data_IF_492922049016
#
_entry.id   IF_492922049016
#
_cell.length_a   1.000
_cell.length_b   1.000
_cell.length_c   1.000
_cell.angle_alpha   90.00
_cell.angle_beta   90.00
_cell.angle_gamma   90.00
#
_symmetry.space_group_name_H-M   'P 1'
#
loop_
_entity.id
_entity.type
_entity.pdbx_description
1 polymer ?
#
# COMPACT_ATOMS: atom_id res chain seq x y z
N UNK A 1 12.20 13.33 -3.84
CA UNK A 1 10.58 14.06 -4.12
C UNK A 1 11.27 15.39 -2.86
N UNK A 2 10.82 16.56 -3.58
CA UNK A 2 10.73 17.71 -2.80
C UNK A 2 9.41 17.88 -1.75
N UNK A 3 9.32 18.33 -1.23
CA UNK A 3 8.04 18.48 0.15
C UNK A 3 7.04 19.15 -0.27
N UNK A 4 7.16 20.33 -1.29
CA UNK A 4 5.65 20.89 -2.78
C UNK A 4 5.14 19.37 -3.39
N UNK A 5 6.09 18.82 -3.96
CA UNK A 5 5.61 17.66 -4.62
C UNK A 5 4.87 16.33 -3.73
N UNK A 6 5.43 16.31 -3.03
CA UNK A 6 4.51 15.03 -1.77
C UNK A 6 3.62 15.65 -1.21
N UNK A 7 3.33 17.16 -0.94
CA UNK A 7 1.86 17.38 -0.88
C UNK A 7 1.09 17.82 -1.98
N UNK A 8 1.40 17.88 -3.14
CA UNK A 8 0.40 17.62 -4.34
C UNK A 8 0.05 16.51 -4.11
N UNK A 9 0.66 15.37 -4.07
CA UNK A 9 0.44 14.33 -4.60
C UNK A 9 -0.67 13.94 -3.52
N UNK A 10 -0.29 14.08 -1.92
CA UNK A 10 -0.96 13.72 -1.30
C UNK A 10 -2.41 14.50 -1.49
N UNK A 11 -3.00 15.51 -1.63
CA UNK A 11 -4.27 16.62 -2.34
C UNK A 11 -4.57 15.40 -3.33
N UNK A 12 -3.79 14.77 -3.89
CA UNK A 12 -4.66 14.20 -5.23
C UNK A 12 -5.05 13.05 -4.92
N UNK A 13 -4.22 11.92 -4.58
CA UNK A 13 -4.79 10.88 -3.78
C UNK A 13 -6.03 11.28 -2.76
N UNK A 14 -6.23 12.37 -2.02
CA UNK A 14 -7.01 12.86 -1.09
C UNK A 14 -8.56 12.80 -2.24
N UNK A 15 -8.08 13.47 -3.30
CA UNK A 15 -9.36 13.94 -4.20
C UNK A 15 -9.76 12.61 -4.65
N UNK A 16 -9.32 11.93 -4.70
CA UNK A 16 -9.60 10.60 -5.78
C UNK A 16 -10.15 10.00 -4.61
N UNK A 17 -9.50 9.61 -3.53
CA UNK A 17 -10.40 8.82 -2.90
C UNK A 17 -11.64 9.01 -2.29
N UNK A 18 -11.76 10.53 -1.91
CA UNK A 18 -13.30 11.52 -1.72
C UNK A 18 -13.88 11.01 -3.37
N UNK A 19 -13.61 10.90 -4.03
CA UNK A 19 -14.70 10.88 -5.51
C UNK A 19 -15.15 9.61 -5.20
N UNK A 20 -14.11 8.42 -4.90
CA UNK A 20 -14.99 6.83 -4.50
C UNK A 20 -15.40 6.87 -3.36
N UNK A 21 -15.82 7.92 -2.60
CA UNK A 21 -16.24 7.84 -0.89
C UNK A 21 -15.45 7.18 0.07
N UNK A 22 -13.96 6.73 -0.40
CA UNK A 22 -13.46 6.49 0.81
C UNK A 22 -13.30 7.77 2.20
N UNK A 23 -13.67 7.47 3.14
CA UNK A 23 -13.51 8.88 4.00
C UNK A 23 -12.48 8.62 4.86
N UNK A 24 -11.08 9.14 4.54
CA UNK A 24 -9.82 9.48 5.05
C UNK A 24 -10.25 9.70 7.08
N UNK A 25 -9.48 8.92 8.22
CA UNK A 25 -9.72 9.40 9.39
C UNK A 25 -9.01 10.73 9.83
N UNK A 26 -9.64 11.82 10.42
CA UNK A 26 -9.13 13.12 10.49
C UNK A 26 -7.53 13.54 10.76
N UNK A 27 -6.87 12.49 11.39
CA UNK A 27 -5.35 12.42 11.76
C UNK A 27 -4.75 12.69 10.52
N UNK A 28 -5.10 12.26 8.88
CA UNK A 28 -4.20 12.16 8.40
C UNK A 28 -4.47 13.14 7.89
N UNK A 29 -4.85 14.38 8.06
CA UNK A 29 -5.04 15.51 7.95
C UNK A 29 -4.44 16.97 8.95
N UNK A 30 -3.34 16.11 10.49
CA UNK A 30 -2.83 16.95 10.86
C UNK A 30 -1.45 17.53 11.06
N UNK A 31 -1.37 18.73 10.81
CA UNK A 31 -0.07 19.47 10.27
C UNK A 31 0.82 19.15 11.93
N UNK A 32 1.75 19.40 11.46
CA UNK A 32 3.21 19.59 12.75
C UNK A 32 2.43 20.38 13.50
N UNK A 33 1.65 21.64 13.38
CA UNK A 33 1.32 22.41 14.86
C UNK A 33 0.13 21.56 15.33
N UNK A 34 -0.60 20.82 14.74
CA UNK A 34 -1.83 20.15 15.24
C UNK A 34 -1.02 18.90 15.86
N UNK A 35 0.01 18.74 15.57
CA UNK A 35 0.49 17.25 16.08
C UNK A 35 0.84 17.55 17.77
N UNK A 36 1.56 19.11 17.36
CA UNK A 36 1.80 19.38 18.69
C UNK A 36 1.35 19.25 20.05
N UNK A 37 -0.35 19.71 19.77
CA UNK A 37 -1.32 20.18 20.82
C UNK A 37 -1.65 18.36 20.88
N UNK A 38 -0.89 17.26 20.34
CA UNK A 38 -1.61 15.92 20.72
C UNK A 38 -0.86 15.14 21.99
N UNK A 39 -1.90 14.72 23.19
CA UNK A 39 -1.05 14.10 23.91
C UNK A 39 -0.55 12.27 23.66
N UNK A 40 -0.69 11.25 24.81
CA UNK A 40 -0.37 10.45 24.84
C UNK A 40 -2.03 9.48 24.04
N UNK A 41 -2.86 10.09 23.92
CA UNK A 41 -3.94 9.62 23.11
C UNK A 41 -4.18 9.62 21.77
N UNK A 42 -2.93 9.57 21.28
CA UNK A 42 -2.70 9.59 19.98
C UNK A 42 -0.95 8.62 19.98
N UNK A 43 -0.78 8.02 20.81
CA UNK A 43 0.40 7.63 20.87
C UNK A 43 0.28 6.04 19.82
N UNK A 44 -0.83 5.46 19.87
CA UNK A 44 -1.13 4.67 18.84
C UNK A 44 -0.80 4.91 17.42
N UNK A 45 -1.08 6.04 16.55
CA UNK A 45 -0.71 6.57 15.40
C UNK A 45 1.03 6.84 15.25
N UNK A 46 1.67 7.14 15.98
CA UNK A 46 2.75 7.38 16.20
C UNK A 46 3.92 6.28 16.17
N UNK A 47 3.25 5.59 17.70
CA UNK A 47 4.03 4.16 17.54
C UNK A 47 4.06 3.71 16.51
N UNK A 48 3.01 3.31 15.69
CA UNK A 48 2.39 2.20 14.69
C UNK A 48 2.59 2.84 12.98
N UNK A 49 3.52 3.66 12.85
CA UNK A 49 3.81 4.71 12.13
C UNK A 49 2.77 4.49 10.82
N UNK A 50 1.46 5.20 11.58
CA UNK A 50 0.35 5.25 10.41
C UNK A 50 0.23 6.58 9.69
N UNK A 51 -0.22 6.73 8.75
CA UNK A 51 -0.37 7.87 8.09
C UNK A 51 0.00 7.57 6.62
N UNK A 52 0.30 9.02 6.42
CA UNK A 52 0.74 8.98 4.26
C UNK A 52 2.05 8.68 4.38
N UNK A 53 2.41 7.71 3.51
CA UNK A 53 3.95 7.35 3.31
C UNK A 53 4.12 7.45 1.70
N UNK A 54 4.84 7.85 1.06
CA UNK A 54 4.89 8.11 -0.32
C UNK A 54 6.72 7.54 -0.78
N UNK A 55 6.83 7.04 -1.84
CA UNK A 55 7.84 6.08 -1.89
C UNK A 55 8.07 6.14 -3.42
N UNK A 56 9.23 6.32 -4.00
CA UNK A 56 9.84 6.20 -5.15
C UNK A 56 10.58 4.88 -5.50
N UNK A 57 10.65 4.26 -4.30
CA UNK A 57 11.41 3.24 -3.84
C UNK A 57 12.82 3.47 -4.91
N UNK A 58 13.61 4.21 -4.28
CA UNK A 58 14.92 5.18 -4.58
C UNK A 58 15.16 5.26 -6.18
N UNK A 59 14.28 4.74 -6.60
CA UNK A 59 14.67 4.90 -8.26
C UNK A 59 14.53 6.54 -9.09
N UNK A 60 14.33 7.74 -7.84
CA UNK A 60 14.05 9.40 -8.66
C UNK A 60 13.09 9.04 -9.30
N UNK A 61 12.37 8.67 -10.08
CA UNK A 61 10.94 8.75 -10.54
C UNK A 61 10.01 8.41 -10.12
N UNK A 62 9.10 8.89 -9.23
CA UNK A 62 7.84 8.77 -8.37
C UNK A 62 6.86 8.52 -9.34
N UNK A 63 6.37 9.36 -10.54
CA UNK A 63 5.15 9.23 -11.24
C UNK A 63 5.62 8.03 -12.35
N UNK A 64 6.86 7.46 -12.20
CA UNK A 64 6.74 6.25 -13.47
C UNK A 64 6.61 5.22 -12.22
N UNK A 65 7.84 5.41 -11.26
CA UNK A 65 7.85 4.27 -10.36
C UNK A 65 7.58 4.42 -9.39
N UNK A 66 6.30 4.20 -8.36
CA UNK A 66 5.93 4.64 -7.17
C UNK A 66 5.04 4.57 -6.40
N UNK A 67 4.67 5.04 -5.23
CA UNK A 67 3.39 4.62 -4.75
C UNK A 67 3.16 5.56 -3.87
N UNK A 68 1.94 5.94 -3.26
CA UNK A 68 0.92 6.13 -2.21
C UNK A 68 0.16 5.66 -1.53
N UNK A 69 0.05 5.99 -0.34
CA UNK A 69 -0.17 4.98 0.81
C UNK A 69 -0.44 5.76 2.10
N UNK A 70 -2.10 5.58 2.42
CA UNK A 70 -1.98 5.60 3.88
C UNK A 70 -2.30 4.71 5.07
N UNK A 71 -1.69 4.19 5.85
CA UNK A 71 -1.31 3.27 6.98
C UNK A 71 -2.91 3.60 8.00
N UNK A 72 -3.95 2.81 7.74
CA UNK A 72 -4.71 2.83 8.52
C UNK A 72 -4.64 2.65 9.68
N UNK A 73 -4.43 1.20 9.92
CA UNK A 73 -4.11 0.23 10.74
C UNK A 73 -3.12 -0.53 10.79
N UNK A 74 -1.88 -0.59 11.65
CA UNK A 74 -1.15 -1.59 11.99
C UNK A 74 -0.82 -2.08 13.18
N UNK A 75 -0.55 -3.83 13.06
CA UNK A 75 -0.37 -4.29 14.12
C UNK A 75 1.60 -4.45 14.59
N UNK A 76 0.84 -5.01 15.71
CA UNK A 76 2.93 -4.72 16.05
C UNK A 76 3.27 -6.33 16.74
N UNK A 77 4.02 -7.10 15.73
CA UNK A 77 4.49 -8.50 16.05
C UNK A 77 5.11 -8.77 17.73
N UNK A 78 5.47 -7.96 17.89
CA UNK A 78 6.56 -7.27 19.20
C UNK A 78 5.30 -7.45 20.30
N UNK A 79 4.44 -6.84 20.38
CA UNK A 79 3.07 -6.25 21.40
C UNK A 79 1.96 -7.27 21.44
N UNK A 80 2.25 -8.60 20.53
CA UNK A 80 1.49 -9.58 20.19
C UNK A 80 -0.30 -9.20 20.26
N UNK A 81 -0.67 -7.99 19.70
CA UNK A 81 -2.28 -7.25 19.45
C UNK A 81 -2.41 -7.74 18.00
N UNK A 82 -2.75 -6.56 17.31
CA UNK A 82 -3.50 -6.69 16.01
C UNK A 82 -2.65 -7.45 15.08
N UNK A 83 -2.99 -8.63 14.51
CA UNK A 83 -2.03 -9.39 13.21
C UNK A 83 -2.04 -9.06 12.22
N UNK A 84 -2.51 -7.74 11.99
CA UNK A 84 -2.88 -7.33 10.23
C UNK A 84 -2.66 -5.80 10.33
N UNK A 85 -2.61 -5.60 9.24
CA UNK A 85 -1.92 -4.28 8.56
C UNK A 85 -3.27 -3.47 7.84
N UNK A 86 -4.37 -2.40 8.03
CA UNK A 86 -5.01 -1.90 6.91
C UNK A 86 -3.76 -0.89 6.50
N UNK A 87 -4.26 -0.60 5.05
CA UNK A 87 -3.28 0.11 4.08
C UNK A 87 -4.02 0.39 2.69
N UNK A 88 -4.44 1.98 2.27
CA UNK A 88 -5.03 2.12 1.37
C UNK A 88 -4.03 2.90 0.69
N UNK A 89 -4.01 2.61 -0.72
CA UNK A 89 -3.15 2.61 -1.86
C UNK A 89 -3.72 3.50 -2.74
N UNK A 90 -3.02 4.72 -3.59
CA UNK A 90 -3.36 5.31 -4.80
C UNK A 90 -2.29 4.87 -5.55
N UNK A 91 -2.69 4.48 -6.85
CA UNK A 91 -1.33 4.45 -7.57
C UNK A 91 -1.94 5.00 -9.08
N UNK A 92 -1.42 5.85 -9.83
CA UNK A 92 -1.55 6.60 -10.97
C UNK A 92 -1.59 5.79 -12.21
N UNK A 93 -2.23 6.00 -12.94
CA UNK A 93 -2.39 4.76 -14.77
C UNK A 93 -0.65 5.14 -15.17
N UNK A 94 -0.15 4.09 -15.23
CA UNK A 94 0.72 3.70 -16.13
C UNK A 94 2.38 3.76 -14.71
N UNK A 95 1.65 4.13 -13.64
CA UNK A 95 2.47 3.94 -12.30
C UNK A 95 2.75 2.64 -11.60
N UNK A 96 4.20 2.30 -11.85
CA UNK A 96 4.40 0.73 -11.54
C UNK A 96 4.97 0.54 -9.88
N UNK A 97 4.53 -0.07 -8.98
CA UNK A 97 4.85 -1.00 -8.13
C UNK A 97 6.24 -1.74 -8.23
N UNK A 98 7.45 -2.27 -7.73
CA UNK A 98 8.59 -3.17 -7.98
C UNK A 98 7.78 -4.61 -7.77
N UNK A 99 8.02 -5.65 -8.15
CA UNK A 99 8.07 -6.84 -8.03
C UNK A 99 8.54 -6.85 -6.71
N UNK A 100 7.93 -7.46 -5.90
CA UNK A 100 8.28 -7.66 -4.43
C UNK A 100 7.65 -8.71 -3.61
N UNK A 101 8.18 -9.39 -2.57
CA UNK A 101 7.85 -10.54 -1.55
C UNK A 101 8.04 -10.04 -0.43
N UNK A 102 7.00 -10.64 0.37
CA UNK A 102 7.46 -10.34 1.97
C UNK A 102 6.95 -12.00 2.47
N UNK A 103 8.22 -12.06 3.68
CA UNK A 103 8.89 -13.27 4.30
C UNK A 103 7.71 -13.85 5.34
N UNK A 104 7.19 -12.77 5.95
CA UNK A 104 6.12 -13.03 7.32
C UNK A 104 4.66 -12.97 6.66
N UNK A 105 4.23 -11.98 6.10
CA UNK A 105 3.07 -11.79 5.65
C UNK A 105 2.24 -12.46 4.40
N UNK A 106 0.90 -12.75 4.45
CA UNK A 106 0.29 -12.98 3.16
C UNK A 106 -1.12 -11.41 3.52
N UNK A 107 -0.85 -11.04 2.34
CA UNK A 107 -1.82 -9.75 1.51
C UNK A 107 -3.39 -10.42 0.58
N UNK A 108 -3.90 -9.52 1.37
CA UNK A 108 -4.99 -9.20 0.12
C UNK A 108 -4.93 -7.96 -0.43
N UNK A 109 -5.50 -7.61 -1.55
CA UNK A 109 -5.42 -6.46 -2.60
C UNK A 109 -6.63 -6.59 -3.01
N UNK A 110 -7.52 -5.36 -2.65
CA UNK A 110 -8.70 -5.32 -3.29
C UNK A 110 -8.55 -4.19 -3.90
N UNK A 111 -9.36 -3.61 -5.09
CA UNK A 111 -9.50 -3.03 -5.97
C UNK A 111 -10.52 -2.04 -5.66
N UNK A 112 -10.65 -1.20 -5.39
CA UNK A 112 -11.75 0.18 -4.61
C UNK A 112 -12.21 1.01 -5.26
N UNK A 113 -11.68 0.65 -6.73
CA UNK A 113 -12.37 1.68 -8.06
C UNK A 113 -10.91 2.41 -8.42
N UNK A 114 -11.82 3.37 -9.58
CA UNK A 114 -10.69 4.01 -10.24
C UNK A 114 -10.75 2.96 -12.01
N UNK A 115 -9.41 2.35 -12.58
CA UNK A 115 -9.66 1.30 -13.69
C UNK A 115 -8.74 0.27 -13.05
N UNK A 116 -8.43 -0.81 -13.95
CA UNK A 116 -7.90 -1.80 -13.67
C UNK A 116 -6.58 -1.76 -12.66
N UNK A 117 -6.32 -2.84 -12.20
CA UNK A 117 -4.89 -3.13 -11.28
C UNK A 117 -4.09 -4.32 -12.18
N UNK A 118 -3.00 -4.34 -12.84
CA UNK A 118 -2.54 -5.12 -13.21
C UNK A 118 -1.38 -5.60 -12.32
N UNK A 119 -1.02 -7.04 -12.25
CA UNK A 119 -0.25 -7.65 -11.67
C UNK A 119 0.24 -8.94 -12.51
N UNK A 120 1.54 -8.78 -11.78
CA UNK A 120 2.42 -10.14 -12.46
C UNK A 120 3.06 -10.52 -11.26
N UNK A 121 2.53 -11.84 -11.19
CA UNK A 121 2.87 -12.59 -9.59
C UNK A 121 3.94 -14.12 -10.28
N UNK A 122 4.82 -14.25 -9.40
CA UNK A 122 5.58 -15.27 -9.04
C UNK A 122 5.90 -16.11 -7.97
N UNK A 123 5.99 -17.02 -8.12
CA UNK A 123 6.50 -18.02 -6.55
C UNK A 123 7.98 -17.77 -6.29
N UNK A 124 8.02 -17.31 -5.38
CA UNK A 124 9.29 -16.95 -5.10
C UNK A 124 10.11 -18.38 -4.04
N UNK A 125 11.49 -18.10 -4.39
CA UNK A 125 12.21 -19.60 -3.61
C UNK A 125 12.25 -19.49 -1.89
N UNK A 126 11.69 -20.26 -1.15
CA UNK A 126 11.44 -20.27 0.20
C UNK A 126 13.03 -19.89 0.75
N UNK A 127 14.08 -20.25 0.50
CA UNK A 127 15.30 -19.85 0.79
C UNK A 127 15.74 -18.88 0.40
N UNK A 128 15.94 -18.27 -0.78
CA UNK A 128 16.70 -17.05 -1.18
C UNK A 128 15.89 -15.97 -1.84
N UNK A 129 14.70 -16.58 -1.79
CA UNK A 129 13.96 -15.17 -2.44
C UNK A 129 13.90 -15.17 -3.74
N UNK A 130 14.50 -15.91 -4.60
CA UNK A 130 14.32 -15.49 -6.09
C UNK A 130 13.19 -16.14 -6.76
N UNK A 131 12.85 -15.42 -7.95
CA UNK A 131 11.65 -15.61 -8.94
C UNK A 131 11.81 -17.32 -9.18
N UNK A 132 10.74 -18.08 -9.10
CA UNK A 132 10.71 -19.58 -9.72
C UNK A 132 9.24 -19.38 -11.08
N UNK A 133 10.20 -19.78 -12.37
CA UNK A 133 9.29 -19.99 -13.36
C UNK A 133 8.25 -20.95 -13.28
N UNK A 134 7.16 -21.18 -12.07
CA UNK A 134 6.40 -22.33 -12.24
C UNK A 134 5.14 -21.73 -12.07
N UNK A 135 4.17 -22.01 -11.91
CA UNK A 135 2.62 -22.00 -11.97
C UNK A 135 2.14 -21.17 -10.81
N UNK A 136 1.88 -20.38 -10.69
CA UNK A 136 1.19 -19.38 -9.45
C UNK A 136 0.10 -19.94 -8.97
N UNK A 137 -0.36 -20.27 -7.77
CA UNK A 137 -1.84 -20.72 -7.34
C UNK A 137 -2.73 -19.02 -6.66
N UNK A 138 -3.28 -18.53 -7.18
CA UNK A 138 -4.17 -17.10 -6.77
C UNK A 138 -5.76 -17.79 -6.34
N UNK A 139 -6.06 -17.23 -5.72
CA UNK A 139 -7.00 -16.67 -4.83
C UNK A 139 -7.53 -15.88 -5.05
N UNK A 140 -8.65 -15.79 -6.08
CA UNK A 140 -9.42 -14.37 -6.39
C UNK A 140 -11.15 -14.86 -5.97
N UNK A 141 -11.94 -13.45 -4.62
CA UNK A 141 -13.15 -13.82 -4.76
C UNK A 141 -13.63 -14.97 -4.11
N UNK A 142 -12.14 -16.06 -3.55
CA UNK A 142 -12.55 -17.55 -2.94
C UNK A 142 -12.31 -18.19 -4.14
N UNK A 143 -11.98 -18.60 -5.27
CA UNK A 143 -11.45 -19.37 -6.53
C UNK A 143 -10.15 -19.41 -6.23
N UNK A 144 -10.00 -20.47 -6.51
CA UNK A 144 -8.08 -20.59 -6.28
C UNK A 144 -8.20 -20.82 -7.70
N UNK A 145 -7.38 -20.95 -8.52
CA UNK A 145 -6.43 -21.10 -9.94
C UNK A 145 -5.19 -20.98 -10.03
N UNK A 146 -4.90 -21.37 -11.08
CA UNK A 146 -3.57 -22.16 -11.51
C UNK A 146 -3.21 -21.15 -12.45
N UNK A 147 -2.29 -20.17 -12.64
CA UNK A 147 -1.76 -19.72 -13.38
C UNK A 147 -0.16 -19.60 -13.59
N UNK A 148 0.31 -19.88 -14.99
CA UNK A 148 1.46 -19.19 -15.55
C UNK A 148 2.41 -18.24 -15.31
N UNK A 149 3.58 -17.85 -15.47
CA UNK A 149 3.56 -16.50 -15.25
C UNK A 149 2.82 -15.54 -15.86
N UNK A 150 1.74 -14.99 -15.61
CA UNK A 150 1.19 -13.90 -16.61
C UNK A 150 0.68 -12.73 -15.73
N UNK A 151 0.32 -11.87 -16.66
CA UNK A 151 -0.42 -10.66 -16.09
C UNK A 151 -1.55 -11.16 -15.71
N UNK A 152 -2.31 -10.33 -14.55
CA UNK A 152 -3.34 -10.78 -13.78
C UNK A 152 -4.12 -9.28 -13.66
N UNK A 153 -5.43 -9.06 -14.14
CA UNK A 153 -6.16 -7.84 -14.08
C UNK A 153 -7.15 -7.96 -12.94
N UNK A 154 -6.82 -7.03 -12.77
CA UNK A 154 -8.11 -6.71 -11.06
C UNK A 154 -8.81 -5.74 -11.10
N UNK A 155 -10.36 -5.89 -12.02
CA UNK A 155 -11.18 -4.71 -12.13
C UNK A 155 -11.66 -4.07 -11.12
#
# INVERSE_FOLDING_TARGET
MKRSEINQYIREAKAFMTKYHFMLPPWVDWTPDDWKSKGPECNDIRERAMGWDLTDFGWGDFLKIGLTLVTLRNGSLQKKDKPYCEKIMFVRCGQVTPTHFHWLKTEDIINRGGNDIIFTFYNADPETGDFLDTDVMICQDGFITSHGVENIELA
#
